data_IF_706311730389
#
_entry.id   IF_706311730389
#
_cell.length_a   1.000
_cell.length_b   1.000
_cell.length_c   1.000
_cell.angle_alpha   90.00
_cell.angle_beta   90.00
_cell.angle_gamma   90.00
#
_symmetry.space_group_name_H-M   'P 1'
#
loop_
_entity.id
_entity.type
_entity.pdbx_description
1 polymer ?
#
# COMPACT_ATOMS: atom_id res chain seq x y z
N UNK A 1 -6.69 5.94 -8.02
CA UNK A 1 -7.55 7.26 -7.48
C UNK A 1 -7.46 7.29 -6.31
N UNK A 2 -7.41 8.87 -5.72
CA UNK A 2 -7.21 9.34 -4.15
C UNK A 2 -8.66 9.71 -4.33
N UNK A 3 -9.24 9.46 -2.91
CA UNK A 3 -10.42 9.80 -2.48
C UNK A 3 -10.99 10.58 -1.45
N UNK A 4 -11.04 11.66 -0.68
CA UNK A 4 -11.12 12.46 -0.18
C UNK A 4 -12.94 11.83 0.07
N UNK A 5 -12.94 11.73 1.97
CA UNK A 5 -14.08 11.52 2.49
C UNK A 5 -14.45 11.96 3.77
N UNK A 6 -15.74 12.13 4.26
CA UNK A 6 -15.85 12.08 5.67
C UNK A 6 -15.01 10.99 6.33
N UNK A 7 -14.49 11.48 7.51
CA UNK A 7 -14.11 10.52 8.64
C UNK A 7 -15.68 9.87 9.69
N UNK A 8 -16.00 9.16 8.94
CA UNK A 8 -17.40 8.47 10.03
C UNK A 8 -17.44 7.39 10.12
N UNK A 9 -18.37 6.75 10.49
CA UNK A 9 -18.18 5.18 11.01
C UNK A 9 -19.24 4.86 9.35
N UNK A 10 -18.21 3.55 8.72
CA UNK A 10 -19.01 2.78 7.97
C UNK A 10 -19.02 3.44 6.24
N UNK A 11 -18.04 4.70 6.18
CA UNK A 11 -17.91 5.44 4.96
C UNK A 11 -16.84 4.42 4.31
N UNK A 12 -16.12 3.78 4.45
CA UNK A 12 -14.86 2.73 4.23
C UNK A 12 -15.78 1.34 3.41
N UNK A 13 -16.81 1.14 4.53
CA UNK A 13 -17.19 -0.02 3.76
C UNK A 13 -18.12 0.01 3.13
N UNK A 14 -18.75 1.54 2.99
CA UNK A 14 -19.67 1.59 1.76
C UNK A 14 -19.27 2.09 0.79
N UNK A 15 -17.75 2.63 0.50
CA UNK A 15 -16.65 2.98 -0.44
C UNK A 15 -16.44 1.55 -1.12
N UNK A 16 -16.13 0.87 -0.33
CA UNK A 16 -15.69 -0.64 -1.25
C UNK A 16 -16.81 -1.69 -1.31
N UNK A 17 -18.11 -1.78 -0.86
CA UNK A 17 -19.07 -2.16 -1.39
C UNK A 17 -19.50 -2.05 -2.62
N UNK A 18 -19.41 -0.44 -2.65
CA UNK A 18 -19.75 0.24 -4.02
C UNK A 18 -18.73 -0.14 -5.48
N UNK A 19 -17.74 -0.19 -4.95
CA UNK A 19 -16.46 -1.31 -5.83
C UNK A 19 -16.98 -1.84 -6.33
N UNK A 20 -17.04 -2.98 -5.16
CA UNK A 20 -17.18 -4.86 -5.39
C UNK A 20 -18.59 -5.20 -6.37
N UNK A 21 -19.65 -4.27 -5.54
CA UNK A 21 -21.08 -4.64 -6.32
C UNK A 21 -21.07 -4.50 -7.55
N UNK A 22 -19.61 -4.03 -8.65
CA UNK A 22 -19.86 -3.43 -9.94
C UNK A 22 -18.68 -4.55 -10.29
N UNK A 23 -18.07 -5.47 -9.59
CA UNK A 23 -17.66 -6.55 -9.95
C UNK A 23 -16.23 -5.98 -10.30
N UNK A 24 -15.78 -4.96 -9.78
CA UNK A 24 -14.30 -4.13 -9.63
C UNK A 24 -13.18 -5.11 -8.81
N UNK A 25 -12.44 -5.44 -8.72
CA UNK A 25 -11.40 -5.51 -8.00
C UNK A 25 -10.54 -4.41 -7.23
N UNK A 26 -10.58 -4.72 -6.43
CA UNK A 26 -9.27 -3.53 -5.10
C UNK A 26 -8.31 -4.53 -4.94
N UNK A 27 -7.11 -4.25 -6.20
CA UNK A 27 -5.55 -4.87 -6.10
C UNK A 27 -5.03 -3.60 -4.88
N UNK A 28 -5.31 -2.60 -4.76
CA UNK A 28 -4.84 -2.01 -2.80
C UNK A 28 -5.25 -0.91 -2.61
N UNK A 29 -6.17 -0.78 -1.02
CA UNK A 29 -6.74 -0.08 -0.39
C UNK A 29 -5.85 0.12 0.46
N UNK A 30 -5.53 1.70 0.62
CA UNK A 30 -5.01 2.34 1.95
C UNK A 30 -5.84 3.61 2.44
N UNK A 31 -5.66 3.50 3.71
CA UNK A 31 -6.89 4.61 4.10
C UNK A 31 -6.06 5.76 5.47
N UNK A 32 -6.18 6.90 5.24
CA UNK A 32 -5.51 7.47 6.85
C UNK A 32 -6.20 9.00 6.55
N UNK A 33 -5.98 9.64 7.77
CA UNK A 33 -6.32 10.61 8.60
C UNK A 33 -5.42 11.55 7.39
N UNK A 34 -6.52 13.06 7.65
CA UNK A 34 -5.55 14.44 6.85
C UNK A 34 -4.97 14.99 7.66
N UNK A 35 -4.85 16.37 7.08
CA UNK A 35 -4.16 17.48 8.22
C UNK A 35 -5.70 17.94 8.41
N UNK A 36 -6.88 17.63 7.77
CA UNK A 36 -8.16 18.51 7.93
C UNK A 36 -9.15 17.24 8.99
N UNK A 37 -9.29 17.66 10.06
CA UNK A 37 -10.11 17.34 10.95
C UNK A 37 -11.39 16.65 10.58
N UNK A 38 -11.68 15.34 10.90
CA UNK A 38 -13.23 14.88 10.52
C UNK A 38 -13.01 14.70 8.64
N UNK A 39 -11.63 14.27 8.12
CA UNK A 39 -11.89 13.84 6.74
C UNK A 39 -10.92 13.13 6.75
N UNK A 40 -10.84 11.75 5.82
CA UNK A 40 -10.11 10.88 5.93
C UNK A 40 -9.30 10.92 3.86
N UNK A 41 -8.06 10.33 3.58
CA UNK A 41 -8.29 10.18 2.20
C UNK A 41 -7.99 8.15 2.43
N UNK A 42 -8.62 8.33 1.01
CA UNK A 42 -8.42 6.69 0.54
C UNK A 42 -7.74 6.86 -1.15
N UNK A 43 -6.62 5.89 -0.74
CA UNK A 43 -5.89 5.59 -2.02
C UNK A 43 -6.22 4.14 -2.24
N UNK A 44 -7.05 4.10 -3.66
CA UNK A 44 -7.75 3.11 -4.11
C UNK A 44 -6.92 2.64 -5.71
N UNK A 45 -6.36 1.48 -5.66
CA UNK A 45 -5.92 0.76 -7.26
C UNK A 45 -6.67 -0.21 -7.56
N UNK A 46 -7.31 0.05 -8.88
CA UNK A 46 -7.93 -0.61 -9.47
C UNK A 46 -7.22 -1.24 -11.38
N UNK A 47 -8.32 -1.66 -11.70
CA UNK A 47 -7.65 -1.85 -12.88
C UNK A 47 -8.11 -0.61 -14.04
N UNK A 48 -7.67 -0.66 -14.83
CA UNK A 48 -7.65 1.20 -16.00
C UNK A 48 -8.75 1.15 -16.32
N UNK A 49 -9.67 0.14 -16.81
CA UNK A 49 -11.05 0.17 -17.59
C UNK A 49 -12.30 0.58 -16.71
N UNK A 50 -11.51 0.20 -15.24
CA UNK A 50 -12.56 0.44 -14.16
C UNK A 50 -13.11 1.75 -13.73
N UNK A 51 -11.85 2.54 -13.71
CA UNK A 51 -11.90 4.18 -13.34
C UNK A 51 -13.10 4.72 -13.46
N UNK A 52 -13.27 5.71 -14.54
CA UNK A 52 -14.16 6.40 -14.74
C UNK A 52 -15.52 5.54 -14.08
N UNK A 53 -15.75 4.15 -14.42
CA UNK A 53 -17.54 3.88 -14.07
C UNK A 53 -17.08 4.09 -12.24
N UNK A 54 -16.02 3.64 -11.34
CA UNK A 54 -16.14 3.22 -10.14
C UNK A 54 -16.46 4.80 -9.77
N UNK A 55 -15.56 5.96 -10.43
CA UNK A 55 -15.44 7.46 -10.03
C UNK A 55 -17.10 7.72 -9.98
N UNK A 56 -17.86 7.55 -11.49
CA UNK A 56 -19.16 7.83 -11.30
C UNK A 56 -19.97 7.07 -10.18
N UNK A 57 -20.05 5.86 -9.56
CA UNK A 57 -20.65 5.74 -8.83
C UNK A 57 -20.28 6.01 -7.38
N UNK A 58 -18.86 6.28 -7.26
CA UNK A 58 -18.46 6.73 -5.69
C UNK A 58 -18.96 8.35 -5.57
N UNK A 59 -19.10 9.16 -6.87
CA UNK A 59 -19.54 10.54 -6.46
C UNK A 59 -21.38 10.79 -6.13
N UNK A 60 -21.73 9.42 -6.06
CA UNK A 60 -22.96 9.51 -5.88
C UNK A 60 -23.36 9.34 -4.27
N UNK A 61 -22.14 9.15 -3.54
CA UNK A 61 -21.97 8.73 -1.55
C UNK A 61 -21.93 10.21 -1.45
N UNK A 62 -22.54 10.23 -0.40
CA UNK A 62 -22.78 11.58 0.44
C UNK A 62 -21.59 11.67 1.46
N UNK A 63 -21.00 11.05 0.96
CA UNK A 63 -19.94 11.18 2.30
C UNK A 63 -18.37 11.24 1.40
N UNK A 64 -18.73 11.17 0.05
CA UNK A 64 -17.61 11.21 -0.79
C UNK A 64 -17.23 12.94 -0.86
N UNK A 65 -16.09 13.79 -0.23
CA UNK A 65 -16.01 14.97 -0.54
C UNK A 65 -15.11 15.57 -2.45
N UNK A 66 -14.29 14.57 -2.72
CA UNK A 66 -13.56 15.01 -3.69
C UNK A 66 -12.79 13.54 -4.51
N UNK A 67 -12.86 13.31 -5.65
CA UNK A 67 -12.28 12.36 -6.21
C UNK A 67 -11.05 12.85 -7.16
N UNK A 68 -9.66 12.32 -7.61
CA UNK A 68 -8.69 12.23 -7.99
C UNK A 68 -8.64 11.34 -8.41
N UNK A 69 -8.23 11.52 -10.00
CA UNK A 69 -7.38 10.40 -11.15
C UNK A 69 -6.07 10.77 -10.69
N UNK A 70 -5.02 9.74 -10.08
CA UNK A 70 -3.96 10.00 -9.89
C UNK A 70 -3.11 9.76 -11.34
N UNK A 71 -2.59 11.18 -12.07
CA UNK A 71 -1.58 10.63 -13.11
C UNK A 71 -0.12 10.17 -12.84
N UNK A 72 0.29 9.03 -12.68
CA UNK A 72 1.69 8.05 -12.42
C UNK A 72 2.85 8.99 -12.79
N UNK A 73 2.74 9.84 -13.78
CA UNK A 73 3.95 11.63 -13.67
C UNK A 73 3.84 12.18 -13.28
N UNK A 74 3.14 12.53 -12.55
CA UNK A 74 2.38 13.64 -11.62
C UNK A 74 2.16 13.04 -9.86
N UNK A 75 2.48 11.73 -9.70
CA UNK A 75 2.08 11.20 -8.17
C UNK A 75 3.39 10.65 -8.02
N UNK A 76 3.68 11.42 -6.19
CA UNK A 76 4.42 10.44 -5.41
C UNK A 76 3.24 9.40 -4.68
N UNK A 77 4.09 8.33 -5.12
CA UNK A 77 3.33 7.14 -3.86
C UNK A 77 4.23 6.27 -2.76
N UNK A 78 3.92 5.51 -2.61
CA UNK A 78 5.13 5.13 -1.34
C UNK A 78 4.16 3.57 -0.81
N UNK A 79 4.99 2.91 0.09
CA UNK A 79 4.23 1.71 0.80
C UNK A 79 5.42 1.24 1.43
N UNK A 80 4.90 0.41 2.55
CA UNK A 80 5.42 -0.23 3.27
C UNK A 80 5.55 -1.16 3.35
N UNK A 81 6.54 -2.39 3.25
CA UNK A 81 6.63 -3.95 3.49
C UNK A 81 7.26 -4.38 5.26
N UNK A 82 6.48 -5.02 5.75
CA UNK A 82 7.14 -5.98 6.63
C UNK A 82 7.04 -7.19 5.88
N UNK A 83 8.42 -7.68 6.38
CA UNK A 83 8.91 -9.56 5.96
C UNK A 83 9.79 -9.92 6.88
N UNK A 84 9.01 -10.92 7.23
CA UNK A 84 9.59 -11.84 7.97
C UNK A 84 10.51 -13.00 7.10
N UNK A 85 12.33 -13.59 7.23
CA UNK A 85 12.33 -14.27 6.61
C UNK A 85 13.37 -15.51 7.31
N UNK A 86 13.05 -16.50 7.40
CA UNK A 86 14.05 -17.45 8.21
C UNK A 86 15.43 -17.11 7.66
N UNK A 87 16.44 -17.50 8.26
CA UNK A 87 18.08 -17.41 8.74
C UNK A 87 18.23 -18.84 9.61
N UNK A 88 19.61 -18.67 9.74
CA UNK A 88 20.48 -19.69 10.34
C UNK A 88 21.64 -19.04 10.44
N UNK A 89 22.72 -19.56 10.79
CA UNK A 89 24.31 -19.17 11.66
C UNK A 89 25.02 -18.96 10.10
N UNK A 90 24.53 -19.63 9.07
CA UNK A 90 25.05 -19.37 7.58
C UNK A 90 24.98 -17.98 6.58
N UNK A 91 23.21 -18.02 6.93
CA UNK A 91 22.87 -17.46 5.69
C UNK A 91 22.58 -15.92 6.46
N UNK A 92 22.47 -15.68 7.96
CA UNK A 92 22.34 -14.62 8.63
C UNK A 92 22.92 -12.87 8.48
N UNK A 93 24.22 -13.30 7.98
CA UNK A 93 25.49 -12.11 7.79
C UNK A 93 24.58 -11.75 6.55
N UNK A 94 24.58 -12.36 5.51
CA UNK A 94 24.37 -12.59 4.29
C UNK A 94 22.80 -11.69 3.44
N UNK A 95 21.84 -12.09 4.41
CA UNK A 95 20.58 -11.82 4.42
C UNK A 95 20.47 -10.50 4.94
N UNK A 96 21.49 -9.72 5.91
CA UNK A 96 21.08 -8.72 6.46
C UNK A 96 22.21 -7.84 5.54
N UNK A 97 23.24 -8.19 4.82
CA UNK A 97 23.56 -7.40 4.11
C UNK A 97 23.31 -6.91 3.07
N UNK A 98 22.44 -8.14 2.51
CA UNK A 98 21.25 -7.77 1.39
C UNK A 98 20.25 -6.68 1.21
N UNK A 99 19.54 -7.02 2.77
CA UNK A 99 18.48 -6.40 3.44
C UNK A 99 19.13 -4.79 3.33
N UNK A 100 20.25 -4.38 3.77
CA UNK A 100 20.52 -3.29 4.38
C UNK A 100 20.87 -2.62 2.77
N UNK A 101 21.49 -3.23 2.27
CA UNK A 101 21.95 -2.78 0.15
C UNK A 101 20.81 -2.53 -0.37
N UNK A 102 19.49 -2.59 -0.13
CA UNK A 102 18.09 -2.66 -0.61
C UNK A 102 17.35 -1.35 0.11
N UNK A 103 18.28 -0.84 1.17
CA UNK A 103 17.74 0.27 2.20
C UNK A 103 17.02 0.14 2.85
N UNK A 104 16.13 -1.81 2.99
CA UNK A 104 15.95 -1.79 4.59
C UNK A 104 15.94 -1.72 5.68
N UNK A 105 15.63 -2.10 6.38
CA UNK A 105 15.52 -1.63 7.90
C UNK A 105 15.51 -2.88 8.66
N UNK A 106 16.79 -3.58 9.46
CA UNK A 106 16.32 -4.79 9.92
C UNK A 106 15.45 -4.33 11.86
N UNK A 107 14.58 -4.84 11.79
CA UNK A 107 13.41 -4.49 13.12
C UNK A 107 13.66 -5.15 14.22
N UNK A 108 14.19 -6.78 13.69
CA UNK A 108 13.93 -7.61 14.88
C UNK A 108 14.98 -8.39 13.68
N UNK A 109 15.77 -9.47 15.46
CA UNK A 109 16.40 -10.59 14.44
C UNK A 109 16.74 -11.54 15.56
N UNK A 110 16.03 -12.95 15.16
CA UNK A 110 16.19 -13.97 16.16
C UNK A 110 17.49 -15.10 16.01
N UNK A 111 17.21 -16.22 16.34
CA UNK A 111 17.89 -17.14 16.19
C UNK A 111 17.80 -17.88 14.75
N UNK A 112 16.64 -17.38 14.80
CA UNK A 112 16.26 -18.56 13.09
C UNK A 112 15.31 -17.85 12.14
N UNK A 113 15.27 -16.43 12.32
CA UNK A 113 14.30 -14.91 11.77
C UNK A 113 15.06 -14.30 11.80
N UNK A 114 14.67 -13.30 10.72
CA UNK A 114 14.95 -11.63 10.95
C UNK A 114 13.52 -10.90 9.86
N UNK A 115 12.91 -9.69 10.40
CA UNK A 115 11.89 -8.87 9.84
C UNK A 115 12.63 -7.63 9.59
N UNK A 116 12.41 -7.27 8.20
CA UNK A 116 12.48 -6.11 7.39
C UNK A 116 11.68 -5.30 7.84
N UNK A 117 11.89 -3.90 7.58
CA UNK A 117 11.07 -2.77 7.03
C UNK A 117 11.70 -2.11 6.13
N UNK A 118 10.43 -2.32 4.99
CA UNK A 118 10.76 -1.59 3.40
C UNK A 118 10.27 -0.55 3.19
N UNK A 119 10.14 0.99 2.86
CA UNK A 119 9.16 1.90 2.83
C UNK A 119 9.76 2.25 1.02
N UNK A 120 8.97 2.06 0.33
CA UNK A 120 9.27 2.80 -1.23
C UNK A 120 8.02 2.28 -2.02
N UNK A 121 8.50 2.28 -3.68
CA UNK A 121 7.50 2.09 -4.15
C UNK A 121 7.00 0.72 -4.53
N UNK A 122 5.80 0.51 -4.99
CA UNK A 122 5.78 -1.28 -5.32
C UNK A 122 6.69 -1.99 -5.68
N UNK A 123 7.45 -1.74 -7.25
CA UNK A 123 8.49 -2.02 -7.83
C UNK A 123 9.78 -2.42 -7.26
N UNK A 124 9.62 -1.72 -5.91
CA UNK A 124 10.81 -1.42 -5.35
C UNK A 124 10.69 -2.60 -4.21
N UNK A 125 9.56 -2.78 -3.72
CA UNK A 125 9.38 -3.97 -2.32
C UNK A 125 9.05 -5.32 -2.97
N UNK A 126 8.42 -5.05 -4.35
CA UNK A 126 8.48 -6.25 -5.19
C UNK A 126 9.82 -7.09 -5.42
N UNK A 127 10.79 -6.07 -5.61
CA UNK A 127 11.98 -6.67 -6.00
C UNK A 127 13.11 -6.85 -5.04
N UNK A 128 12.69 -6.66 -3.57
CA UNK A 128 13.21 -6.97 -2.42
C UNK A 128 12.60 -8.15 -1.97
N UNK A 129 11.29 -8.26 -2.10
CA UNK A 129 10.65 -9.78 -2.22
C UNK A 129 11.06 -10.77 -2.85
N UNK A 130 11.44 -10.23 -3.66
CA UNK A 130 11.98 -11.62 -4.78
C UNK A 130 13.53 -11.90 -3.90
N UNK A 131 14.14 -10.83 -3.85
CA UNK A 131 15.69 -11.03 -3.14
C UNK A 131 15.32 -12.12 -1.92
N UNK A 132 14.61 -11.85 -1.49
CA UNK A 132 14.69 -12.81 0.41
C UNK A 132 13.78 -13.96 0.31
N UNK A 133 13.40 -13.90 -1.18
CA UNK A 133 12.71 -15.46 -1.41
C UNK A 133 13.11 -16.58 -1.33
N UNK A 134 14.47 -16.58 -1.78
CA UNK A 134 15.30 -18.03 -1.61
C UNK A 134 15.64 -18.08 -0.07
N UNK A 135 15.40 -17.89 0.77
CA UNK A 135 15.69 -17.56 2.21
C UNK A 135 14.80 -18.16 3.10
N UNK A 136 13.10 -18.31 2.39
CA UNK A 136 12.15 -18.63 3.01
C UNK A 136 11.62 -17.39 3.63
N UNK A 137 10.50 -17.39 2.79
CA UNK A 137 9.22 -16.04 3.50
C UNK A 137 8.50 -16.50 4.55
N UNK A 138 8.54 -16.52 5.95
CA UNK A 138 8.05 -17.05 6.93
C UNK A 138 6.25 -16.02 6.92
N UNK A 139 6.59 -14.76 7.18
CA UNK A 139 5.39 -13.94 6.82
C UNK A 139 5.39 -12.05 6.25
N UNK A 140 4.49 -12.18 5.40
CA UNK A 140 4.83 -11.10 5.10
C UNK A 140 3.37 -10.00 4.87
N UNK A 141 3.26 -8.76 5.42
CA UNK A 141 2.46 -7.87 4.80
C UNK A 141 2.59 -6.16 4.21
N UNK A 142 1.94 -5.59 3.55
CA UNK A 142 1.85 -4.55 2.66
C UNK A 142 0.73 -3.50 3.26
N UNK A 143 1.11 -2.44 3.25
CA UNK A 143 -0.15 -1.40 3.84
C UNK A 143 -0.63 -1.16 2.82
N UNK A 144 -0.40 -1.30 1.33
CA UNK A 144 -0.76 -0.38 0.58
C UNK A 144 -0.32 0.65 0.02
N UNK A 145 -0.49 1.14 -1.52
CA UNK A 145 -0.07 2.33 -2.14
C UNK A 145 -1.35 3.83 -0.68
N UNK A 146 -0.05 4.87 -0.40
CA UNK A 146 -0.30 5.94 -0.15
C UNK A 146 0.24 6.65 -1.44
N UNK A 147 -0.38 7.90 -1.75
CA UNK A 147 -0.37 9.05 -2.98
C UNK A 147 -0.46 9.69 -3.19
N UNK A 148 0.44 10.91 -3.53
CA UNK A 148 0.27 12.60 -3.26
C UNK A 148 0.00 12.85 -4.70
N UNK A 149 -0.26 14.30 -5.18
CA UNK A 149 0.02 14.52 -6.77
C UNK A 149 1.34 15.74 -6.40
N UNK A 150 2.12 15.93 -7.36
CA UNK A 150 3.28 16.76 -6.90
C UNK A 150 2.50 18.21 -7.40
N UNK A 151 1.98 18.11 -8.71
CA UNK A 151 1.38 19.16 -9.32
C UNK A 151 -0.47 19.54 -9.24
N UNK A 152 -0.55 20.23 -8.78
CA UNK A 152 -1.72 21.04 -8.61
C UNK A 152 -2.92 21.35 -9.81
#
# INVERSE_FOLDING_TARGET
MSILVEDKPGVLARVASTISRRGFNINSLAVGPTNVEGRSKMTIVTELESVEQVKKQLNKLVNVIKIVELDPENTIESEVLLIKVSINKETQTSVIEKANLSGAKSVDVGQDYAVFELTGTSKELIKFEKLLKPYGIIEMIRTGRIAIQTKL
#
